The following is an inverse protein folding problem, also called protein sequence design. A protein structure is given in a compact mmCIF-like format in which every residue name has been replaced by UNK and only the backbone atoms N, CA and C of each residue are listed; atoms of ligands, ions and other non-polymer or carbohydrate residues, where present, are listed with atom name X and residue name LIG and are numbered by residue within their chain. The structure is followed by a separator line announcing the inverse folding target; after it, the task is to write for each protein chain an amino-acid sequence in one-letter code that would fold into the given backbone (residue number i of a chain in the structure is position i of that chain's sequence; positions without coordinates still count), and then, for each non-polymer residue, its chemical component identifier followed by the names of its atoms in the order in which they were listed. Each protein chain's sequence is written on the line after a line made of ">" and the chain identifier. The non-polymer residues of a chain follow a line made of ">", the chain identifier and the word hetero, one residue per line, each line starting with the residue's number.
data_IF_066598058007
#
_entry.id   IF_066598058007
#
_cell.length_a   1.000
_cell.length_b   1.000
_cell.length_c   1.000
_cell.angle_alpha   90.00
_cell.angle_beta   90.00
_cell.angle_gamma   90.00
#
_symmetry.space_group_name_H-M   'P 1'
#
loop_
_entity.id
_entity.type
_entity.pdbx_description
1 polymer ?
#
# COMPACT_ATOMS: atom_id res chain seq x y z
N UNK A 1 -7.92 6.58 -5.73
CA UNK A 1 -8.07 7.18 -4.03
C UNK A 1 -6.97 7.58 -4.14
N UNK A 2 -5.83 7.42 -4.82
CA UNK A 2 -4.27 7.94 -5.04
C UNK A 2 -4.77 9.50 -5.21
N UNK A 3 -5.84 9.98 -6.23
CA UNK A 3 -5.93 11.08 -6.64
C UNK A 3 -6.36 11.87 -5.60
N UNK A 4 -7.87 11.18 -5.02
CA UNK A 4 -7.95 11.85 -3.69
C UNK A 4 -7.22 12.47 -2.99
N UNK A 5 -6.00 11.92 -2.15
CA UNK A 5 -5.25 12.20 -1.43
C UNK A 5 -4.46 13.20 -1.36
N UNK A 6 -3.85 13.19 -2.81
CA UNK A 6 -3.66 14.30 -3.65
C UNK A 6 -3.92 15.47 -3.72
N UNK A 7 -5.14 15.58 -3.71
CA UNK A 7 -6.10 16.85 -3.75
C UNK A 7 -6.70 17.29 -2.79
N UNK A 8 -6.68 16.52 -1.83
CA UNK A 8 -6.99 16.77 -0.34
C UNK A 8 -5.80 17.48 0.13
N UNK A 9 -4.72 17.41 0.61
CA UNK A 9 -3.49 17.27 1.39
C UNK A 9 -2.28 17.66 0.15
N UNK A 10 -1.89 19.49 0.46
CA UNK A 10 -1.34 20.01 -0.07
C UNK A 10 0.01 20.04 0.22
N UNK A 11 0.56 18.96 1.04
CA UNK A 11 2.26 18.65 1.08
C UNK A 11 2.52 17.38 0.76
N UNK A 12 1.97 16.96 -0.77
CA UNK A 12 1.94 15.50 -1.43
C UNK A 12 3.91 14.97 -1.59
N UNK A 13 4.70 16.42 -1.40
CA UNK A 13 6.19 16.15 -1.39
C UNK A 13 6.13 15.04 0.22
N UNK A 14 5.60 15.09 0.87
CA UNK A 14 5.88 14.36 2.35
C UNK A 14 5.26 12.92 2.21
N UNK A 15 4.74 12.86 1.10
CA UNK A 15 3.74 11.71 0.85
C UNK A 15 4.42 10.70 -0.22
N UNK A 16 5.02 9.55 0.56
CA UNK A 16 5.23 8.43 -0.38
C UNK A 16 3.95 7.52 -0.73
N UNK A 17 4.09 6.97 -1.94
CA UNK A 17 2.87 6.23 -2.75
C UNK A 17 3.99 4.97 -3.16
N UNK A 18 3.78 3.90 -2.95
CA UNK A 18 4.34 2.56 -3.01
C UNK A 18 3.62 2.28 -4.78
N UNK A 19 5.10 2.61 -5.54
CA UNK A 19 4.53 2.11 -7.19
C UNK A 19 3.74 1.27 -7.90
N UNK A 20 2.82 1.35 -8.63
CA UNK A 20 2.30 -0.26 -8.87
C UNK A 20 1.26 -0.66 -7.88
N UNK A 21 0.59 -0.24 -6.61
CA UNK A 21 -0.22 -0.35 -5.83
C UNK A 21 -1.32 0.38 -5.41
N UNK A 22 -1.45 1.33 -6.68
CA UNK A 22 -2.63 2.03 -6.05
C UNK A 22 -3.86 1.52 -5.80
N UNK A 23 -4.14 0.46 -6.55
CA UNK A 23 -5.46 0.02 -6.33
C UNK A 23 -5.95 -0.44 -5.06
N UNK A 24 -4.23 -1.10 -3.81
CA UNK A 24 -4.22 -1.26 -2.75
C UNK A 24 -4.65 -0.51 -1.64
N UNK A 25 -4.75 1.19 -2.34
CA UNK A 25 -4.61 2.27 -1.21
C UNK A 25 -6.19 2.06 -0.86
N UNK A 26 -6.21 2.11 0.72
CA UNK A 26 -7.73 2.06 0.96
C UNK A 26 -7.69 3.49 2.30
N UNK A 27 -6.99 4.01 2.14
CA UNK A 27 -7.25 5.24 3.49
C UNK A 27 -5.02 5.95 3.29
N UNK A 28 -5.91 7.14 4.19
CA UNK A 28 -4.56 7.72 4.07
C UNK A 28 -4.80 8.27 5.67
N UNK A 29 -3.49 8.34 6.35
CA UNK A 29 -3.21 8.97 7.99
C UNK A 29 -2.61 10.41 7.80
N UNK A 30 -3.69 11.61 7.74
CA UNK A 30 -3.42 12.94 7.74
C UNK A 30 -2.44 13.05 9.24
N UNK A 31 -2.04 12.24 10.22
CA UNK A 31 -1.92 12.57 11.64
C UNK A 31 0.15 12.42 10.96
N UNK A 32 0.18 11.41 10.44
CA UNK A 32 1.53 10.60 10.21
C UNK A 32 2.00 10.97 9.14
N UNK A 33 0.72 11.74 8.12
CA UNK A 33 1.06 11.68 6.73
C UNK A 33 1.87 10.54 6.13
N UNK A 34 1.12 9.08 5.97
CA UNK A 34 1.10 8.01 5.58
C UNK A 34 -0.41 7.54 4.87
N UNK A 35 0.00 6.78 3.56
CA UNK A 35 -0.88 6.43 2.66
C UNK A 35 -1.02 4.78 3.32
N UNK A 36 -2.25 4.26 3.37
CA UNK A 36 -3.01 3.02 3.78
C UNK A 36 -2.90 2.27 3.05
N UNK A 37 -2.29 1.09 2.55
CA UNK A 37 -2.88 -0.07 1.83
C UNK A 37 -3.19 -1.40 3.05
N UNK A 38 -3.94 -1.85 1.77
CA UNK A 38 -4.38 -3.25 1.88
C UNK A 38 -3.29 -4.17 1.45
N UNK A 39 -3.21 -4.77 2.80
CA UNK A 39 -2.06 -6.08 2.64
C UNK A 39 -3.18 -7.28 1.51
N UNK A 40 -3.72 -7.57 1.64
CA UNK A 40 -5.01 -8.40 0.92
C UNK A 40 -4.60 -7.89 -0.46
N UNK A 41 -5.28 -6.85 -0.60
CA UNK A 41 -4.87 -6.28 -1.94
C UNK A 41 -3.92 -5.95 -3.00
N UNK A 42 -2.63 -6.01 -2.09
CA UNK A 42 -1.12 -6.01 -2.31
C UNK A 42 -0.96 -7.75 -2.87
N UNK A 43 -1.28 -8.57 -2.25
CA UNK A 43 -1.04 -9.69 -2.55
C UNK A 43 -2.41 -10.20 -3.89
N UNK A 44 -3.51 -9.57 -3.94
CA UNK A 44 -3.77 -10.09 -4.87
C UNK A 44 -3.16 -9.75 -6.45
N UNK A 45 -3.08 -8.30 -6.24
CA UNK A 45 -1.89 -7.73 -7.51
C UNK A 45 -0.94 -8.44 -7.66
N UNK A 46 -0.10 -9.04 -6.91
CA UNK A 46 0.76 -9.65 -7.18
C UNK A 46 0.43 -10.93 -7.87
N UNK A 47 -0.17 -11.91 -7.12
CA UNK A 47 -1.01 -12.49 -7.84
C UNK A 47 -1.52 -12.94 -9.32
N UNK A 48 -2.55 -11.80 -9.47
CA UNK A 48 -2.53 -11.13 -10.75
C UNK A 48 -1.55 -10.44 -11.77
N UNK A 49 -1.51 -9.82 -11.41
CA UNK A 49 0.06 -9.15 -12.04
C UNK A 49 0.93 -9.79 -12.73
N UNK A 50 1.81 -10.66 -11.65
CA UNK A 50 2.76 -11.12 -11.39
C UNK A 50 3.07 -12.52 -11.61
N UNK A 51 1.33 -12.78 -11.96
CA UNK A 51 1.54 -14.30 -12.28
C UNK A 51 1.91 -15.32 -10.51
N UNK A 52 2.21 -14.75 -9.62
CA UNK A 52 2.73 -15.60 -8.56
C UNK A 52 1.67 -16.28 -7.73
N UNK A 53 1.77 -17.53 -7.03
CA UNK A 53 0.59 -18.32 -6.42
C UNK A 53 0.44 -17.32 -5.30
N UNK A 54 -0.12 -17.42 -4.34
CA UNK A 54 -0.45 -17.25 -3.05
C UNK A 54 0.18 -16.63 -2.47
N UNK A 55 1.24 -18.26 -2.53
CA UNK A 55 2.22 -18.30 -1.31
C UNK A 55 3.65 -17.84 -1.38
N UNK A 56 4.02 -17.81 -3.17
CA UNK A 56 5.12 -16.70 -3.33
C UNK A 56 4.69 -15.55 -3.27
N UNK A 57 3.05 -14.87 -2.96
CA UNK A 57 2.71 -13.18 -3.06
C UNK A 57 3.44 -12.84 -1.58
N UNK A 58 2.62 -13.75 -1.09
CA UNK A 58 2.90 -13.30 0.37
C UNK A 58 4.43 -13.46 1.16
N UNK A 59 5.38 -14.69 0.51
CA UNK A 59 6.91 -14.63 0.50
C UNK A 59 7.03 -13.14 0.32
N UNK A 60 7.10 -13.20 -1.09
CA UNK A 60 7.72 -11.47 -2.29
C UNK A 60 7.11 -10.80 -1.27
N UNK A 61 6.16 -10.15 -0.97
CA UNK A 61 5.68 -9.10 0.13
C UNK A 61 6.38 -9.02 1.42
N UNK A 62 6.23 -10.01 1.95
CA UNK A 62 6.78 -9.81 3.78
C UNK A 62 8.15 -9.54 3.28
N UNK A 63 9.06 -10.43 2.34
CA UNK A 63 10.57 -9.12 2.20
C UNK A 63 11.01 -7.97 1.54
N UNK A 64 9.95 -7.56 0.45
CA UNK A 64 10.34 -6.44 -0.16
C UNK A 64 9.85 -5.52 -0.63
N UNK A 65 8.07 -5.70 0.65
CA UNK A 65 7.25 -4.35 0.68
C UNK A 65 6.52 -4.31 1.83
N UNK A 66 6.34 -4.88 2.67
CA UNK A 66 5.18 -4.89 3.96
C UNK A 66 6.45 -5.03 4.90
N UNK A 67 8.12 -4.85 4.89
CA UNK A 67 9.14 -4.84 6.06
C UNK A 67 9.78 -3.27 5.51
N UNK A 68 9.54 -3.16 4.14
CA UNK A 68 10.53 -2.09 3.85
C UNK A 68 10.78 -0.87 4.35
N UNK A 69 11.32 -0.21 4.85
CA UNK A 69 11.51 1.40 5.77
C UNK A 69 12.18 2.30 4.68
N UNK A 70 11.03 3.37 4.61
CA UNK A 70 11.84 4.34 3.90
C UNK A 70 11.82 5.74 3.70
N UNK A 71 11.59 5.95 5.45
CA UNK A 71 11.46 6.99 6.05
C UNK A 71 10.04 7.52 7.24
N UNK A 72 10.04 8.57 7.77
CA UNK A 72 8.83 8.57 8.13
C UNK A 72 7.60 8.46 7.94
N UNK A 73 7.83 8.85 6.38
CA UNK A 73 6.95 8.58 5.62
C UNK A 73 6.26 7.19 4.64
N UNK A 74 7.23 6.14 5.75
CA UNK A 74 6.86 5.05 5.01
C UNK A 74 5.57 4.49 5.12
N UNK A 75 4.42 3.45 4.11
CA UNK A 75 2.87 3.29 4.18
C UNK A 75 2.85 2.19 4.98
N UNK A 76 1.35 2.66 5.14
CA UNK A 76 1.10 1.68 6.68
C UNK A 76 0.53 0.19 5.57
N UNK A 77 0.96 -0.92 6.44
CA UNK A 77 0.30 -2.51 5.26
C UNK A 77 -0.81 -2.75 6.42
N UNK A 78 -1.82 -2.11 6.49
CA UNK A 78 -3.27 -2.64 7.34
C UNK A 78 -3.32 -4.19 6.67
N UNK A 79 -4.44 -4.81 7.52
CA UNK A 79 -5.20 -6.03 7.11
C UNK A 79 -6.46 -5.40 7.08
N UNK A 80 -7.17 -5.12 6.35
CA UNK A 80 -8.05 -4.87 6.13
C UNK A 80 -9.49 -5.49 6.13
N UNK A 81 -10.49 -5.67 7.24
CA UNK A 81 -11.55 -6.53 7.44
C UNK A 81 -12.69 -6.47 6.59
N UNK A 82 -12.56 -6.10 5.44
CA UNK A 82 -13.66 -5.75 5.02
C UNK A 82 -14.49 -7.27 4.03
N UNK A 83 -15.24 -7.16 4.77
CA UNK A 83 -16.01 -9.00 4.28
C UNK A 83 -16.88 -8.98 3.18
N UNK A 84 -16.94 -7.72 2.22
CA UNK A 84 -18.02 -7.17 1.24
C UNK A 84 -17.33 -8.30 -0.16
#
# INVERSE_FOLDING_TARGET
>A
MRDQIIEYYSDTELILFADGLDEAIIGFDPNNCKVVYSRTKVIKILQERDEMSEEEALDFAEYNIFNAYVGESTPVWAEDFNWD
#
